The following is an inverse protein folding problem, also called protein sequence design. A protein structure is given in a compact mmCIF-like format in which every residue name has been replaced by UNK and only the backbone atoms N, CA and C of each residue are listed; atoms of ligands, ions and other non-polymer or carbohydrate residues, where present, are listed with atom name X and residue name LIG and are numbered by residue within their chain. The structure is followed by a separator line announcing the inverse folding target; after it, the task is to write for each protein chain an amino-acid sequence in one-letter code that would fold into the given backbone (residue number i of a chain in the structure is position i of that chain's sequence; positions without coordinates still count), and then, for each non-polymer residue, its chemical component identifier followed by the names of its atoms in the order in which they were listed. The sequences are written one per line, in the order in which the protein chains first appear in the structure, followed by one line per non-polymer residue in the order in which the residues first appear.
data_IF_232946242603
#
_entry.id   IF_232946242603
#
_cell.length_a   1.000
_cell.length_b   1.000
_cell.length_c   1.000
_cell.angle_alpha   90.00
_cell.angle_beta   90.00
_cell.angle_gamma   90.00
#
_symmetry.space_group_name_H-M   'P 1'
#
loop_
_entity.id
_entity.type
_entity.pdbx_description
1 polymer ?
#
# COMPACT_ATOMS: atom_id res chain seq x y z
N UNK A 1 -41.63 2.99 58.92
CA UNK A 1 -41.00 2.10 58.42
C UNK A 1 -40.50 3.10 57.41
N UNK A 2 -39.22 3.37 56.91
CA UNK A 2 -38.65 3.79 56.17
C UNK A 2 -37.74 3.38 54.64
N UNK A 3 -38.24 3.33 53.66
CA UNK A 3 -37.89 2.62 52.38
C UNK A 3 -36.38 3.18 52.17
N UNK A 4 -35.69 1.78 51.63
CA UNK A 4 -34.13 2.47 51.17
C UNK A 4 -33.68 2.97 50.01
N UNK A 5 -33.15 4.03 49.97
CA UNK A 5 -32.73 4.41 48.37
C UNK A 5 -32.38 3.32 48.05
N UNK A 6 -32.44 3.18 46.55
CA UNK A 6 -32.22 2.07 45.15
C UNK A 6 -30.89 2.33 45.64
N UNK A 7 -29.97 1.29 45.36
CA UNK A 7 -28.50 1.50 45.07
C UNK A 7 -27.94 0.97 43.53
N UNK A 8 -27.57 2.24 43.24
CA UNK A 8 -27.07 2.67 41.57
C UNK A 8 -26.22 0.95 41.96
N UNK A 9 -26.54 0.48 41.18
CA UNK A 9 -25.20 -0.57 40.72
C UNK A 9 -24.61 0.30 39.68
N UNK A 10 -23.53 0.90 40.28
CA UNK A 10 -22.17 1.43 38.92
C UNK A 10 -21.63 0.31 38.10
N UNK A 11 -21.94 0.81 36.89
CA UNK A 11 -21.59 -0.52 35.86
C UNK A 11 -20.20 -0.56 36.34
N UNK A 12 -19.90 -1.53 36.21
CA UNK A 12 -18.41 -1.96 36.45
C UNK A 12 -17.34 -0.68 35.83
N UNK A 13 -16.48 -0.31 36.46
CA UNK A 13 -15.32 0.03 35.42
C UNK A 13 -14.76 -0.88 34.33
N UNK A 14 -14.12 -0.91 33.30
CA UNK A 14 -13.60 -1.29 32.49
C UNK A 14 -12.47 -1.48 33.22
N UNK A 15 -11.38 -2.70 32.88
CA UNK A 15 -10.14 -2.94 33.74
C UNK A 15 -9.46 -1.87 32.73
N UNK A 16 -8.16 -1.40 33.43
CA UNK A 16 -7.78 -0.24 32.45
C UNK A 16 -6.60 -1.43 31.65
N UNK A 17 -7.01 -2.15 31.04
CA UNK A 17 -6.03 -2.78 29.85
C UNK A 17 -5.83 -2.12 29.50
N UNK A 18 -4.62 -2.35 29.80
CA UNK A 18 -2.35 -1.62 29.37
C UNK A 18 -2.90 -1.39 27.60
N UNK A 19 -3.32 0.05 27.25
CA UNK A 19 -3.23 0.15 26.06
C UNK A 19 -1.85 0.76 25.48
N UNK A 20 -0.59 0.09 25.48
CA UNK A 20 0.28 -0.12 25.73
C UNK A 20 0.57 -0.80 24.44
N UNK A 21 1.39 -0.49 23.48
CA UNK A 21 1.30 -1.63 22.58
C UNK A 21 2.99 -2.48 23.15
N UNK A 22 3.37 -3.58 23.43
CA UNK A 22 4.49 -3.77 23.96
C UNK A 22 5.90 -4.51 23.25
N UNK A 23 5.73 -2.91 22.54
CA UNK A 23 6.99 -2.32 21.53
C UNK A 23 7.83 -1.72 22.50
N UNK A 24 8.75 -0.98 22.11
CA UNK A 24 9.13 0.37 22.36
C UNK A 24 10.08 0.98 20.91
N UNK A 25 9.93 2.18 20.82
CA UNK A 25 10.54 3.13 19.22
C UNK A 25 11.95 2.43 19.65
N UNK A 26 12.63 2.36 18.41
CA UNK A 26 13.75 1.62 17.70
C UNK A 26 13.40 -0.04 17.48
N UNK A 27 13.07 -0.55 17.90
CA UNK A 27 12.73 -1.91 18.54
C UNK A 27 12.60 -2.43 16.52
N UNK A 28 13.23 -3.56 16.00
CA UNK A 28 13.50 -4.23 15.13
C UNK A 28 12.01 -5.10 15.03
N UNK A 29 10.89 -4.92 14.13
CA UNK A 29 9.76 -6.11 14.22
C UNK A 29 9.69 -6.31 13.04
N UNK A 30 8.97 -7.83 12.68
CA UNK A 30 8.47 -8.57 11.14
C UNK A 30 6.89 -8.60 11.61
N UNK A 31 6.42 -8.75 10.30
CA UNK A 31 5.26 -9.23 10.11
C UNK A 31 5.34 -10.90 10.11
N UNK A 32 3.89 -11.12 11.34
CA UNK A 32 3.81 -12.62 11.05
C UNK A 32 3.26 -13.09 9.87
N UNK A 33 2.51 -12.05 9.22
CA UNK A 33 1.46 -13.17 7.97
C UNK A 33 2.34 -12.62 6.76
N UNK A 34 3.81 -11.96 6.77
CA UNK A 34 4.25 -12.62 5.55
C UNK A 34 5.31 -13.34 5.93
N UNK A 35 5.62 -14.47 4.81
CA UNK A 35 6.22 -15.15 4.50
C UNK A 35 8.23 -15.19 4.39
N UNK A 36 8.56 -14.02 3.61
CA UNK A 36 9.71 -13.11 3.35
C UNK A 36 10.09 -11.67 4.41
N UNK A 37 9.24 -12.28 5.54
CA UNK A 37 9.01 -10.62 6.22
C UNK A 37 10.50 -9.68 6.26
N UNK A 38 10.51 -8.40 6.16
CA UNK A 38 11.29 -7.75 6.05
C UNK A 38 11.51 -6.96 7.18
N UNK A 39 12.46 -6.86 7.88
CA UNK A 39 12.69 -6.06 9.06
C UNK A 39 12.12 -4.17 8.89
N UNK A 40 11.07 -4.10 9.97
CA UNK A 40 10.56 -2.99 10.49
C UNK A 40 11.35 -2.34 11.65
N UNK A 41 11.55 -0.53 11.41
CA UNK A 41 11.92 -0.57 12.83
C UNK A 41 10.52 0.52 13.50
N UNK A 42 10.35 0.18 14.53
CA UNK A 42 8.86 1.12 15.26
C UNK A 42 9.13 2.24 15.55
N UNK A 43 8.64 3.11 14.60
CA UNK A 43 8.64 4.75 14.53
C UNK A 43 8.22 5.52 15.78
N UNK A 44 6.90 4.88 15.77
CA UNK A 44 5.77 6.22 16.19
C UNK A 44 4.78 5.10 16.93
N UNK A 45 4.17 5.07 18.30
CA UNK A 45 3.40 4.60 19.23
C UNK A 45 2.06 5.17 19.64
N UNK A 46 1.08 5.38 18.74
CA UNK A 46 0.03 6.38 18.58
C UNK A 46 -0.82 5.69 19.56
N UNK A 47 -1.60 6.14 20.74
CA UNK A 47 -2.19 5.92 21.74
C UNK A 47 -3.81 5.54 21.20
N UNK A 48 -3.76 4.96 20.11
CA UNK A 48 -5.41 4.92 19.35
C UNK A 48 -5.16 2.97 19.07
N UNK A 49 -6.97 2.86 18.80
CA UNK A 49 -6.86 1.40 19.02
C UNK A 49 -6.80 1.53 17.35
N UNK A 50 -6.76 -0.09 16.30
CA UNK A 50 -6.63 -0.39 15.45
C UNK A 50 -8.15 0.45 14.40
N UNK A 51 -9.27 0.37 15.06
CA UNK A 51 -10.87 0.73 14.81
C UNK A 51 -10.59 2.27 14.67
N UNK A 52 -9.36 3.16 15.56
CA UNK A 52 -9.42 4.29 15.28
C UNK A 52 -8.35 5.04 14.60
N UNK A 53 -7.46 3.99 13.39
CA UNK A 53 -7.02 4.19 13.08
C UNK A 53 -7.10 4.10 11.65
N UNK A 54 -7.20 5.38 10.52
CA UNK A 54 -6.67 5.17 8.98
C UNK A 54 -5.65 4.61 8.34
N UNK A 55 -5.49 3.97 8.06
CA UNK A 55 -4.56 2.64 7.21
C UNK A 55 -4.51 3.83 5.88
N UNK A 56 -5.59 3.62 5.06
CA UNK A 56 -5.66 4.11 3.73
C UNK A 56 -6.55 5.22 3.66
N UNK A 57 -6.43 5.92 2.70
CA UNK A 57 -7.27 7.11 2.38
C UNK A 57 -6.96 7.43 1.06
N UNK A 58 -8.17 6.84 0.32
CA UNK A 58 -8.25 7.58 -1.35
C UNK A 58 -9.22 7.60 -1.92
N UNK A 59 -9.23 7.31 -3.36
CA UNK A 59 -10.34 7.47 -4.09
C UNK A 59 -11.77 6.34 -3.67
N UNK A 60 -10.97 5.21 -3.00
CA UNK A 60 -12.17 3.88 -2.93
C UNK A 60 -12.41 3.56 -1.97
N UNK A 61 -12.19 5.10 -1.03
CA UNK A 61 -12.93 5.29 0.34
C UNK A 61 -11.23 5.08 1.21
N UNK A 62 -12.24 5.29 2.68
CA UNK A 62 -11.36 5.48 3.46
C UNK A 62 -11.78 4.08 4.55
N UNK A 63 -10.13 3.39 4.98
CA UNK A 63 -10.19 2.09 5.63
C UNK A 63 -9.11 1.83 7.21
N UNK A 64 -9.71 1.72 7.92
CA UNK A 64 -9.25 1.84 9.52
C UNK A 64 -8.15 0.25 9.39
N UNK A 65 -7.21 0.27 10.06
CA UNK A 65 -6.55 -0.63 10.62
C UNK A 65 -7.14 -2.36 10.23
N UNK A 66 -8.04 -1.85 11.51
CA UNK A 66 -9.46 -3.18 11.56
C UNK A 66 -9.58 -3.56 10.48
N UNK A 67 -10.24 -2.64 9.31
CA UNK A 67 -10.47 -3.27 7.99
C UNK A 67 -10.21 -4.40 7.31
N UNK A 68 -8.76 -3.61 7.33
CA UNK A 68 -7.41 -3.94 6.80
C UNK A 68 -6.62 -5.84 7.36
N UNK A 69 -7.31 -5.61 8.81
CA UNK A 69 -6.74 -6.38 9.44
C UNK A 69 -8.16 -7.51 10.63
N UNK A 70 -9.08 -7.78 9.97
CA UNK A 70 -10.13 -8.21 10.67
C UNK A 70 -9.92 -9.60 11.12
N UNK A 71 -8.71 -10.23 10.94
CA UNK A 71 -8.39 -11.50 12.10
C UNK A 71 -8.09 -10.92 13.28
N UNK A 72 -7.30 -9.40 13.64
CA UNK A 72 -7.22 -9.40 15.05
C UNK A 72 -7.89 -8.11 15.69
N UNK A 73 -8.04 -7.93 16.66
CA UNK A 73 -8.84 -7.40 17.84
C UNK A 73 -8.76 -5.58 17.18
N UNK A 74 -10.23 -5.34 17.38
CA UNK A 74 -10.03 -4.08 16.41
C UNK A 74 -9.72 -2.61 17.58
N UNK A 75 -9.97 -3.26 19.08
CA UNK A 75 -9.29 -2.45 20.36
C UNK A 75 -7.73 -2.40 20.41
N UNK A 76 -6.99 -3.49 19.40
CA UNK A 76 -5.96 -3.66 19.61
C UNK A 76 -5.00 -2.14 19.45
N UNK A 77 -4.01 -1.93 20.22
CA UNK A 77 -2.98 -0.81 19.62
C UNK A 77 -2.33 -0.46 18.45
N UNK A 78 -1.98 0.56 17.56
CA UNK A 78 -1.39 0.62 16.59
C UNK A 78 0.15 0.44 16.99
N UNK A 79 0.89 0.14 16.03
CA UNK A 79 2.50 0.59 15.73
C UNK A 79 2.38 1.05 14.27
N UNK A 80 3.30 1.76 14.39
CA UNK A 80 4.00 2.56 13.01
C UNK A 80 5.29 2.30 12.95
N UNK A 81 5.18 1.62 11.43
CA UNK A 81 6.84 1.06 11.60
C UNK A 81 7.20 1.50 10.07
N UNK A 82 8.62 1.75 10.00
CA UNK A 82 9.20 2.00 8.74
C UNK A 82 10.55 1.17 7.97
N UNK A 83 10.54 -0.05 7.44
CA UNK A 83 11.58 -0.46 6.92
C UNK A 83 12.42 -0.01 6.63
N UNK A 84 13.88 -0.68 7.95
CA UNK A 84 15.27 -0.26 8.40
C UNK A 84 16.14 0.40 6.85
N UNK A 85 15.88 -0.11 5.83
CA UNK A 85 16.48 0.06 4.91
C UNK A 85 16.19 1.98 4.20
N UNK A 86 15.11 2.00 3.65
CA UNK A 86 14.48 3.02 4.00
C UNK A 86 14.10 4.59 4.84
N UNK A 87 14.29 3.87 6.00
CA UNK A 87 14.48 4.29 7.42
C UNK A 87 15.38 5.31 7.30
N UNK A 88 16.83 4.38 6.96
CA UNK A 88 18.08 4.69 7.21
C UNK A 88 18.85 5.70 5.85
N UNK A 89 18.06 5.72 4.43
CA UNK A 89 17.94 6.30 3.75
C UNK A 89 17.07 8.57 4.23
N UNK A 90 15.80 7.84 4.63
CA UNK A 90 15.34 9.06 4.65
C UNK A 90 15.74 10.13 6.13
N UNK A 91 15.88 8.98 7.00
CA UNK A 91 16.40 9.83 8.36
C UNK A 91 18.06 8.99 9.15
N UNK A 92 18.92 9.71 8.57
CA UNK A 92 20.15 9.40 8.84
C UNK A 92 20.72 9.68 10.04
N UNK A 93 19.96 10.93 10.88
CA UNK A 93 20.47 11.54 11.71
C UNK A 93 19.30 10.59 12.65
N UNK A 94 18.46 9.69 12.70
CA UNK A 94 17.30 9.20 13.65
C UNK A 94 18.11 8.02 14.50
N UNK A 95 18.47 8.55 16.32
CA UNK A 95 18.84 8.09 17.01
C UNK A 95 18.21 6.83 17.99
N UNK A 96 17.25 6.71 17.03
CA UNK A 96 15.94 5.56 17.31
C UNK A 96 15.24 5.38 18.80
N UNK A 97 15.84 6.62 19.72
CA UNK A 97 15.32 6.29 20.78
C UNK A 97 14.20 7.48 20.99
N UNK A 98 14.22 8.73 19.84
CA UNK A 98 12.97 9.63 19.50
C UNK A 98 11.61 9.19 18.74
N UNK A 99 10.50 9.44 19.14
CA UNK A 99 9.71 9.03 18.27
C UNK A 99 9.53 10.04 17.38
N UNK A 100 9.37 9.28 16.03
CA UNK A 100 9.26 10.35 14.66
C UNK A 100 7.69 11.04 14.74
N UNK A 101 7.74 12.17 14.55
CA UNK A 101 6.59 12.37 14.18
C UNK A 101 6.23 12.51 13.04
N UNK A 102 4.64 12.01 12.95
CA UNK A 102 4.26 11.05 11.83
C UNK A 102 3.52 12.12 10.40
N UNK A 103 3.59 13.78 10.53
CA UNK A 103 3.98 14.77 9.50
C UNK A 103 5.31 14.65 9.17
N UNK A 104 6.19 14.20 9.74
CA UNK A 104 7.65 14.14 9.04
C UNK A 104 8.18 12.51 8.12
N UNK A 105 7.14 11.74 8.65
CA UNK A 105 6.92 10.37 7.94
C UNK A 105 6.76 10.40 6.82
N UNK A 106 5.27 11.01 6.67
CA UNK A 106 4.23 11.44 5.37
C UNK A 106 4.68 12.47 4.47
N UNK A 107 5.63 12.26 4.60
CA UNK A 107 6.56 14.15 3.72
C UNK A 107 7.99 13.30 3.56
N UNK A 108 8.41 11.92 3.96
CA UNK A 108 9.62 11.38 3.37
C UNK A 108 8.69 10.23 2.55
N UNK A 109 9.98 10.24 1.53
CA UNK A 109 8.98 8.56 0.49
C UNK A 109 9.20 7.60 1.02
N UNK A 110 9.92 7.39 2.06
CA UNK A 110 9.86 6.62 3.17
C UNK A 110 8.68 5.73 3.53
N UNK A 111 8.33 4.10 2.99
CA UNK A 111 6.99 3.77 3.13
C UNK A 111 7.15 3.01 4.45
N UNK A 112 6.04 3.60 4.82
CA UNK A 112 5.96 3.17 6.42
C UNK A 112 4.37 2.83 6.72
N UNK A 113 3.64 1.99 7.62
CA UNK A 113 2.77 0.76 7.98
C UNK A 113 2.40 1.10 9.14
N UNK A 114 0.81 0.73 9.53
CA UNK A 114 0.20 1.44 10.78
C UNK A 114 -0.40 -0.36 10.93
N UNK A 115 0.15 -1.34 11.70
CA UNK A 115 -0.30 -2.45 11.89
C UNK A 115 -1.04 -2.56 13.59
N UNK A 116 -1.97 -3.47 13.56
CA UNK A 116 -2.16 -3.79 15.68
C UNK A 116 -1.10 -4.44 15.97
N UNK A 117 -0.74 -4.02 17.15
CA UNK A 117 0.58 -4.37 18.18
C UNK A 117 0.42 -6.32 17.73
N UNK A 118 -0.62 -6.68 18.26
CA UNK A 118 -0.68 -8.46 18.26
C UNK A 118 -0.52 -9.28 16.48
N UNK A 119 -0.25 -8.27 15.67
CA UNK A 119 0.15 -8.93 14.32
C UNK A 119 2.10 -9.03 13.90
N UNK A 120 2.86 -7.86 14.99
CA UNK A 120 3.91 -7.66 15.15
C UNK A 120 4.78 -8.63 15.45
N UNK A 121 6.06 -9.08 15.55
CA UNK A 121 6.84 -9.91 16.60
C UNK A 121 8.02 -8.96 16.29
N UNK A 122 9.12 -9.34 17.88
CA UNK A 122 10.25 -8.68 17.83
C UNK A 122 11.60 -9.52 17.31
N UNK A 123 11.72 -9.02 16.55
CA UNK A 123 13.40 -9.62 16.17
C UNK A 123 14.38 -9.36 17.48
N UNK A 124 13.99 -9.85 18.69
CA UNK A 124 15.15 -10.02 19.95
C UNK A 124 16.67 -10.21 19.82
N UNK A 125 17.25 -10.73 18.46
CA UNK A 125 18.43 -11.09 17.84
C UNK A 125 19.08 -9.37 17.43
N UNK A 126 18.07 -8.71 17.48
CA UNK A 126 18.37 -7.53 16.73
C UNK A 126 18.21 -6.32 17.64
N UNK A 127 17.54 -6.45 18.52
CA UNK A 127 16.79 -5.26 18.85
C UNK A 127 18.11 -4.82 20.31
N UNK A 128 18.96 -5.95 21.01
CA UNK A 128 19.93 -5.70 21.99
C UNK A 128 21.08 -4.82 21.11
N UNK A 129 21.19 -4.49 21.22
CA UNK A 129 22.08 -3.19 20.72
C UNK A 129 23.17 -2.31 21.58
N UNK A 130 22.43 -2.46 23.09
CA UNK A 130 23.34 -1.89 23.99
C UNK A 130 22.50 -1.72 25.27
N UNK A 131 23.02 -3.03 25.93
CA UNK A 131 23.55 -2.93 27.23
C UNK A 131 24.29 -4.22 27.77
N UNK A 132 25.27 -3.75 28.47
CA UNK A 132 26.19 -5.17 29.63
C UNK A 132 26.19 -6.49 29.58
N UNK A 133 27.41 -6.51 28.58
CA UNK A 133 27.55 -8.22 28.91
C UNK A 133 28.60 -8.81 30.39
N UNK A 134 28.09 -9.49 31.22
CA UNK A 134 28.74 -10.63 31.31
C UNK A 134 28.68 -11.95 30.71
N UNK A 135 29.10 -13.07 30.46
CA UNK A 135 30.86 -13.12 30.40
C UNK A 135 30.85 -14.53 29.71
N UNK A 136 32.13 -15.11 29.01
CA UNK A 136 32.70 -16.69 28.28
C UNK A 136 32.15 -17.32 29.23
N UNK A 137 31.86 -18.91 28.07
CA UNK A 137 33.37 -19.07 26.81
C UNK A 137 32.11 -20.33 26.47
N UNK A 138 32.74 -20.80 25.51
CA UNK A 138 33.48 -21.83 25.07
C UNK A 138 32.03 -23.10 24.02
N UNK A 139 31.90 -23.88 22.98
CA UNK A 139 32.63 -24.39 22.09
C UNK A 139 32.12 -23.91 20.60
N UNK A 140 32.51 -24.20 19.32
CA UNK A 140 33.53 -24.16 18.77
C UNK A 140 33.52 -25.84 18.86
N UNK A 141 33.14 -27.24 17.67
CA UNK A 141 33.05 -27.02 16.21
C UNK A 141 32.13 -27.31 15.37
N UNK A 142 31.81 -27.96 14.21
CA UNK A 142 32.91 -27.89 13.07
C UNK A 142 31.67 -27.84 11.73
N UNK A 143 32.12 -27.52 10.32
CA UNK A 143 31.58 -27.71 9.36
C UNK A 143 31.48 -28.32 8.19
N UNK A 144 30.45 -28.94 7.65
CA UNK A 144 29.89 -29.81 6.68
C UNK A 144 30.42 -29.94 5.16
N UNK A 145 30.71 -30.51 4.23
CA UNK A 145 30.68 -31.13 2.90
C UNK A 145 29.89 -31.97 2.22
N UNK A 146 29.77 -31.61 0.69
CA UNK A 146 28.95 -33.09 -0.18
C UNK A 146 27.71 -32.64 0.03
N UNK A 147 26.99 -32.87 -1.14
CA UNK A 147 27.42 -32.56 -2.47
C UNK A 147 27.73 -33.84 -3.45
N UNK A 148 26.67 -34.08 -4.26
CA UNK A 148 26.73 -34.83 -5.40
C UNK A 148 25.50 -34.60 -6.12
N UNK A 149 25.43 -35.09 -7.67
CA UNK A 149 24.53 -34.75 -8.72
C UNK A 149 24.28 -35.75 -9.57
N UNK A 150 23.52 -36.41 -10.24
CA UNK A 150 23.64 -36.37 -11.76
C UNK A 150 22.46 -36.59 -11.84
N UNK A 151 21.75 -36.24 -13.53
CA UNK A 151 20.80 -37.51 -14.61
C UNK A 151 19.29 -37.16 -14.46
N UNK A 152 18.75 -37.59 -15.69
CA UNK A 152 18.59 -37.28 -17.37
C UNK A 152 17.70 -37.96 -17.45
N UNK A 153 16.91 -36.91 -18.79
CA UNK A 153 16.44 -37.54 -19.93
C UNK A 153 14.62 -37.70 -19.41
N UNK A 154 13.53 -37.30 -20.11
CA UNK A 154 13.61 -37.16 -21.64
C UNK A 154 12.52 -36.13 -22.00
N UNK A 155 13.20 -35.25 -23.17
CA UNK A 155 12.01 -35.48 -24.42
C UNK A 155 11.07 -36.26 -24.44
N UNK A 156 10.47 -35.03 -25.23
CA UNK A 156 9.16 -35.45 -26.07
C UNK A 156 8.49 -34.62 -27.13
N UNK A 157 9.13 -34.40 -28.62
CA UNK A 157 8.64 -33.90 -29.73
C UNK A 157 7.60 -34.07 -30.35
N UNK A 158 6.57 -33.67 -30.29
CA UNK A 158 5.69 -33.55 -31.49
C UNK A 158 4.48 -32.72 -31.61
N UNK A 159 4.76 -31.63 -32.31
CA UNK A 159 3.48 -30.85 -33.14
C UNK A 159 3.18 -31.37 -34.47
N UNK A 160 1.46 -31.33 -34.73
CA UNK A 160 0.87 -30.76 -35.67
C UNK A 160 -0.42 -30.55 -35.64
N UNK A 161 -0.58 -29.02 -35.89
CA UNK A 161 -1.60 -28.44 -36.56
C UNK A 161 -3.18 -29.34 -36.66
N UNK A 162 -4.27 -28.06 -36.53
CA UNK A 162 -5.76 -28.35 -37.19
C UNK A 162 -6.19 -26.72 -36.95
N UNK A 163 -6.14 -25.74 -37.91
CA UNK A 163 -6.99 -24.57 -38.25
C UNK A 163 -8.19 -25.67 -39.21
N UNK A 164 -9.28 -25.20 -39.86
CA UNK A 164 -9.43 -23.78 -39.78
C UNK A 164 -10.58 -23.58 -39.36
N UNK A 165 -11.01 -22.22 -39.04
CA UNK A 165 -12.52 -21.32 -39.72
C UNK A 165 -13.75 -21.64 -39.67
N UNK A 166 -14.57 -20.70 -39.35
CA UNK A 166 -15.94 -20.60 -39.77
C UNK A 166 -16.48 -19.23 -39.75
N UNK A 167 -17.19 -19.46 -41.78
CA UNK A 167 -17.54 -17.95 -41.66
C UNK A 167 -18.89 -17.90 -41.45
N UNK A 168 -19.75 -16.53 -41.40
CA UNK A 168 -20.67 -16.46 -41.49
C UNK A 168 -20.78 -14.47 -41.69
N UNK A 169 -21.42 -13.66 -42.30
CA UNK A 169 -21.74 -12.23 -41.86
C UNK A 169 -23.22 -12.26 -42.45
N UNK A 170 -23.55 -11.19 -42.15
CA UNK A 170 -24.99 -10.93 -42.40
C UNK A 170 -25.04 -9.16 -41.97
N UNK A 171 -25.06 -7.86 -42.71
CA UNK A 171 -26.60 -6.84 -42.91
C UNK A 171 -26.59 -5.99 -41.84
N UNK A 172 -25.83 -4.80 -42.25
CA UNK A 172 -26.07 -3.18 -42.06
C UNK A 172 -27.56 -3.50 -42.13
N UNK A 173 -28.31 -2.37 -41.00
CA UNK A 173 -29.11 -1.79 -41.81
C UNK A 173 -29.58 -0.49 -39.86
N UNK A 174 -29.91 0.89 -41.00
CA UNK A 174 -30.23 2.12 -40.05
C UNK A 174 -29.86 2.88 -38.56
N UNK A 175 -29.88 3.40 -37.87
CA UNK A 175 -30.65 4.42 -37.03
C UNK A 175 -30.65 4.09 -35.06
N UNK A 176 -29.39 3.89 -34.77
CA UNK A 176 -28.84 4.68 -33.52
C UNK A 176 -27.34 5.37 -33.70
N UNK A 177 -26.74 5.89 -32.88
CA UNK A 177 -25.14 6.51 -32.98
C UNK A 177 -24.43 5.11 -32.81
N UNK A 178 -23.16 4.45 -33.29
CA UNK A 178 -23.05 3.38 -32.41
C UNK A 178 -22.40 3.56 -31.07
N UNK A 179 -22.75 2.48 -30.40
CA UNK A 179 -22.42 2.34 -28.83
C UNK A 179 -21.17 1.98 -28.73
N UNK A 180 -20.75 1.56 -29.69
CA UNK A 180 -19.26 0.81 -29.96
C UNK A 180 -18.22 2.21 -30.36
N UNK A 181 -18.73 2.78 -31.04
CA UNK A 181 -18.00 4.09 -31.33
C UNK A 181 -18.01 5.11 -30.15
N UNK A 182 -19.27 5.60 -29.30
CA UNK A 182 -18.91 5.70 -27.74
C UNK A 182 -17.75 4.66 -26.78
N UNK A 183 -17.80 3.48 -26.74
CA UNK A 183 -17.29 2.53 -26.12
C UNK A 183 -15.69 2.72 -26.17
N UNK A 184 -15.38 2.68 -27.36
CA UNK A 184 -13.76 2.92 -27.98
C UNK A 184 -13.54 4.50 -27.90
N UNK A 185 -14.32 5.15 -27.87
CA UNK A 185 -13.83 6.64 -26.65
C UNK A 185 -13.80 7.13 -25.87
N UNK A 186 -14.99 6.35 -24.80
CA UNK A 186 -14.59 5.45 -23.56
C UNK A 186 -13.35 5.17 -23.41
N UNK A 187 -12.91 4.16 -23.98
CA UNK A 187 -11.78 3.11 -23.45
C UNK A 187 -10.26 4.51 -23.91
N UNK A 188 -10.02 4.53 -25.13
CA UNK A 188 -9.07 5.89 -25.19
C UNK A 188 -9.21 6.84 -24.17
N UNK A 189 -10.63 7.73 -23.70
CA UNK A 189 -10.32 8.41 -22.74
C UNK A 189 -10.02 7.74 -21.26
N UNK A 190 -10.28 6.51 -20.72
CA UNK A 190 -9.95 5.49 -19.98
C UNK A 190 -8.38 5.46 -19.97
N UNK A 191 -8.26 5.03 -20.71
CA UNK A 191 -6.48 4.89 -21.15
C UNK A 191 -5.57 6.17 -21.53
N UNK A 192 -6.28 7.01 -21.84
CA UNK A 192 -5.76 8.26 -21.83
C UNK A 192 -5.36 8.84 -20.41
N UNK A 193 -6.59 8.47 -19.32
CA UNK A 193 -6.25 8.91 -18.11
C UNK A 193 -5.06 8.26 -17.14
N UNK A 194 -5.04 6.84 -16.87
CA UNK A 194 -4.08 6.19 -16.43
C UNK A 194 -3.27 6.64 -16.72
N UNK A 195 -2.60 6.75 -18.40
CA UNK A 195 -1.34 7.29 -18.89
C UNK A 195 -1.04 8.70 -18.47
N UNK A 196 -1.86 9.21 -18.12
CA UNK A 196 -1.77 10.52 -17.18
C UNK A 196 -1.36 10.56 -15.73
N UNK A 197 -1.95 9.96 -15.11
CA UNK A 197 -2.39 9.43 -13.72
C UNK A 197 -0.63 8.68 -13.53
N UNK A 198 -0.53 7.56 -14.14
CA UNK A 198 0.90 7.05 -14.17
C UNK A 198 1.84 7.97 -14.63
N UNK A 199 1.51 9.69 -15.22
CA UNK A 199 2.31 10.31 -15.38
C UNK A 199 2.70 11.24 -14.09
N UNK A 200 1.82 10.96 -12.76
CA UNK A 200 1.51 11.80 -11.88
C UNK A 200 0.84 12.71 -11.89
N UNK A 201 -0.39 12.82 -12.57
CA UNK A 201 -1.35 13.88 -12.75
C UNK A 201 -2.69 13.40 -11.91
N UNK A 202 -3.32 14.26 -11.44
CA UNK A 202 -4.30 14.23 -10.91
C UNK A 202 -5.08 14.28 -12.03
N UNK A 203 -6.74 13.61 -12.20
CA UNK A 203 -7.09 13.46 -13.63
C UNK A 203 -8.60 13.22 -13.36
N UNK A 204 -9.53 14.51 -13.81
CA UNK A 204 -10.87 13.96 -13.75
C UNK A 204 -11.79 14.44 -14.85
N UNK A 205 -12.51 13.14 -15.40
CA UNK A 205 -13.05 13.10 -16.26
C UNK A 205 -14.23 14.29 -16.65
N UNK A 206 -14.64 15.07 -17.48
CA UNK A 206 -15.33 15.80 -17.51
C UNK A 206 -17.06 15.49 -17.41
N UNK A 207 -18.10 15.50 -17.37
CA UNK A 207 -19.88 14.93 -17.23
C UNK A 207 -20.19 14.72 -18.73
N UNK A 208 -19.27 15.73 -19.45
CA UNK A 208 -19.89 15.47 -20.87
C UNK A 208 -18.98 14.17 -21.70
N UNK A 209 -18.35 13.78 -21.17
CA UNK A 209 -17.52 12.42 -21.69
C UNK A 209 -16.57 12.80 -23.07
N UNK A 210 -15.98 14.05 -22.74
CA UNK A 210 -15.14 14.27 -24.25
C UNK A 210 -13.82 15.04 -23.57
N UNK A 211 -13.78 15.00 -22.62
CA UNK A 211 -12.49 15.81 -22.29
C UNK A 211 -12.51 15.54 -20.89
N UNK A 212 -10.60 15.42 -20.33
CA UNK A 212 -10.59 15.25 -19.20
C UNK A 212 -9.79 16.27 -18.68
N UNK A 213 -9.72 16.59 -17.25
CA UNK A 213 -9.09 17.76 -17.09
C UNK A 213 -8.12 17.09 -15.69
N UNK A 214 -6.64 17.44 -16.24
CA UNK A 214 -5.38 17.09 -15.82
C UNK A 214 -4.72 18.25 -14.93
N UNK A 215 -4.64 17.95 -13.20
CA UNK A 215 -4.18 18.80 -12.80
C UNK A 215 -2.94 18.30 -12.26
N UNK A 216 -1.13 19.30 -12.45
CA UNK A 216 -0.57 18.52 -11.49
C UNK A 216 0.83 19.71 -11.10
N UNK A 217 1.05 19.96 -9.95
CA UNK A 217 1.75 20.80 -8.81
C UNK A 217 0.97 22.12 -9.40
N UNK A 218 -0.21 22.53 -9.50
CA UNK A 218 -1.20 23.25 -9.32
C UNK A 218 -1.57 24.11 -10.77
N UNK A 219 -1.01 23.73 -11.43
CA UNK A 219 -1.45 23.77 -13.19
C UNK A 219 -2.05 22.99 -13.55
N UNK A 220 -3.30 23.56 -14.02
CA UNK A 220 -4.44 22.71 -14.71
C UNK A 220 -4.52 22.12 -16.61
N UNK A 221 -4.74 21.54 -17.02
CA UNK A 221 -4.86 21.47 -18.11
C UNK A 221 -6.00 20.34 -18.80
N UNK A 222 -6.85 21.09 -19.64
CA UNK A 222 -7.94 20.21 -20.55
C UNK A 222 -7.25 19.76 -21.23
N UNK A 223 -7.70 18.57 -22.12
CA UNK A 223 -7.13 17.58 -22.82
C UNK A 223 -8.32 16.80 -23.68
N UNK A 224 -8.75 15.99 -24.65
CA UNK A 224 -9.69 15.02 -25.19
C UNK A 224 -8.44 14.45 -25.91
N UNK A 225 -9.00 12.69 -26.34
CA UNK A 225 -8.27 11.74 -27.25
C UNK A 225 -8.17 12.95 -28.06
N UNK A 226 -6.21 13.03 -28.94
CA UNK A 226 -6.21 13.23 -29.64
C UNK A 226 -5.65 15.17 -30.01
N UNK A 227 -6.45 16.11 -28.92
CA UNK A 227 -6.18 17.46 -28.93
C UNK A 227 -5.75 17.65 -27.42
N UNK A 228 -5.11 18.91 -26.67
CA UNK A 228 -4.62 19.63 -26.03
C UNK A 228 -5.74 20.72 -26.40
N UNK A 229 -7.00 20.96 -25.38
CA UNK A 229 -8.01 22.06 -25.81
C UNK A 229 -7.27 23.36 -24.94
N UNK A 230 -7.03 23.06 -23.64
CA UNK A 230 -6.62 23.97 -23.02
C UNK A 230 -5.64 24.03 -21.80
N UNK A 231 -4.67 25.02 -21.20
CA UNK A 231 -3.61 25.00 -20.63
C UNK A 231 -1.75 25.38 -21.37
N UNK A 232 -1.63 26.18 -20.53
CA UNK A 232 -0.26 26.90 -20.46
C UNK A 232 0.78 26.65 -19.25
N UNK A 233 1.41 25.83 -19.70
CA UNK A 233 2.84 25.32 -18.74
C UNK A 233 3.36 24.71 -19.15
N UNK A 234 4.49 24.44 -18.11
CA UNK A 234 5.79 23.65 -19.03
C UNK A 234 5.49 21.99 -19.34
N UNK A 235 4.32 21.77 -19.16
CA UNK A 235 3.77 20.34 -19.47
C UNK A 235 2.99 20.45 -20.82
N UNK A 236 2.96 21.05 -21.24
CA UNK A 236 2.16 21.29 -22.69
C UNK A 236 2.65 20.16 -23.56
N UNK A 237 3.60 20.54 -23.97
CA UNK A 237 4.04 19.88 -24.89
C UNK A 237 4.01 18.30 -25.12
N UNK A 238 4.72 17.46 -23.84
CA UNK A 238 4.70 16.56 -22.56
C UNK A 238 2.61 15.57 -23.23
N UNK A 239 2.06 16.74 -22.91
CA UNK A 239 0.60 16.33 -22.24
C UNK A 239 0.10 16.35 -24.39
N UNK A 240 0.44 16.97 -24.93
CA UNK A 240 0.02 17.28 -26.65
C UNK A 240 1.16 15.62 -27.20
N UNK A 241 2.09 15.65 -26.49
CA UNK A 241 2.35 14.09 -27.31
C UNK A 241 2.12 12.68 -26.82
N UNK A 242 1.40 13.11 -25.32
CA UNK A 242 0.63 11.91 -24.79
C UNK A 242 -0.68 11.71 -25.22
N UNK A 243 -1.34 13.14 -25.87
CA UNK A 243 -2.65 12.75 -26.05
C UNK A 243 -2.74 12.42 -27.82
N UNK A 244 -1.95 12.60 -28.49
CA UNK A 244 -1.70 12.38 -29.81
C UNK A 244 -1.12 10.73 -30.23
N UNK A 245 -1.32 9.84 -28.86
CA UNK A 245 -0.75 8.74 -29.15
C UNK A 245 -2.41 8.01 -29.02
N UNK A 246 -3.31 8.92 -28.48
CA UNK A 246 -4.59 8.24 -28.77
C UNK A 246 -5.94 9.30 -30.04
N UNK A 247 -5.35 9.06 -31.12
CA UNK A 247 -6.76 9.63 -32.22
C UNK A 247 -7.19 8.82 -32.89
#
# INVERSE_FOLDING_TARGET
MAESPEAAETPSTPVEGTTDAPFAIGDVVQDREDNDPNDAIVVNLPSKTAAEWIARQGSWGEATVAEDNPTYPADAPIVVVVFADALREAFPDWERETPLALTAVNRSDASHYSFPAPRLTVDDSRTRGNDSSPDASERAETSPPSGEATSATARNDENPVADPATDAATAEDETSAPADARTDAEASMHALKERLEGGGMSVEIEPDGQALTATKLGDTYRVRPGELIEGEGALRSRLASIVAEYE
#
